data_IF_606294225922
#
_entry.id   IF_606294225922
#
_cell.length_a   1.000
_cell.length_b   1.000
_cell.length_c   1.000
_cell.angle_alpha   90.00
_cell.angle_beta   90.00
_cell.angle_gamma   90.00
#
_symmetry.space_group_name_H-M   'P 1'
#
loop_
_entity.id
_entity.type
_entity.pdbx_description
1 polymer ?
#
# COMPACT_ATOMS: atom_id res chain seq x y z
N UNK A 1 -15.23 -12.38 -4.53
CA UNK A 1 -13.98 -12.46 -3.70
C UNK A 1 -13.66 -10.62 -3.19
N UNK A 2 -13.17 -10.97 -2.00
CA UNK A 2 -12.57 -9.60 -1.77
C UNK A 2 -11.70 -8.86 -2.20
N UNK A 3 -11.84 -7.83 -1.96
CA UNK A 3 -11.18 -6.89 -2.93
C UNK A 3 -10.06 -6.17 -2.06
N UNK A 4 -8.70 -6.54 -2.15
CA UNK A 4 -7.88 -5.83 -1.01
C UNK A 4 -6.73 -4.71 -1.82
N UNK A 5 -6.69 -3.75 -1.40
CA UNK A 5 -5.72 -2.17 -1.98
C UNK A 5 -4.64 -2.03 -0.77
N UNK A 6 -3.41 -2.53 -1.50
CA UNK A 6 -2.42 -2.41 -0.23
C UNK A 6 -1.04 -1.46 -0.74
N UNK A 7 -1.49 -0.05 -0.18
CA UNK A 7 -0.62 1.12 -0.25
C UNK A 7 0.54 0.63 0.00
N UNK A 8 1.54 1.08 -1.28
CA UNK A 8 3.01 0.18 -0.64
C UNK A 8 3.91 1.46 -1.04
N UNK A 9 5.46 1.88 -0.35
CA UNK A 9 6.13 2.56 -0.52
C UNK A 9 7.47 2.53 -0.71
N UNK A 10 7.40 0.63 -0.88
CA UNK A 10 9.09 0.23 -1.18
C UNK A 10 9.84 -0.19 -0.11
N UNK A 11 9.27 0.59 0.97
CA UNK A 11 10.32 0.30 2.12
C UNK A 11 9.73 -0.95 2.67
N UNK A 12 10.90 -1.58 3.33
CA UNK A 12 10.75 -2.80 4.29
C UNK A 12 9.39 -3.50 4.89
N UNK A 13 8.28 -2.65 5.41
CA UNK A 13 7.21 -2.52 5.39
C UNK A 13 6.30 -3.03 4.86
N UNK A 14 6.44 -3.01 2.87
CA UNK A 14 6.17 -3.75 2.05
C UNK A 14 6.13 -4.86 2.29
N UNK A 15 7.14 -5.89 2.16
CA UNK A 15 7.15 -6.70 2.39
C UNK A 15 6.51 -7.64 3.41
N UNK A 16 6.62 -6.87 4.76
CA UNK A 16 5.84 -7.31 5.99
C UNK A 16 4.04 -7.02 5.42
N UNK A 17 3.80 -6.43 4.62
CA UNK A 17 2.36 -6.17 4.52
C UNK A 17 2.11 -7.65 3.68
N UNK A 18 3.07 -8.07 2.81
CA UNK A 18 3.08 -9.12 1.84
C UNK A 18 2.57 -10.51 2.56
N UNK A 19 3.80 -10.52 3.32
CA UNK A 19 3.36 -11.48 4.33
C UNK A 19 2.29 -11.81 5.26
N UNK A 20 1.96 -10.93 5.45
CA UNK A 20 0.57 -10.42 6.32
C UNK A 20 -0.62 -11.27 5.38
N UNK A 21 -0.94 -10.77 4.39
CA UNK A 21 -1.55 -10.98 3.72
C UNK A 21 -1.76 -12.40 3.26
N UNK A 22 -0.79 -12.88 2.95
CA UNK A 22 -0.67 -14.45 2.48
C UNK A 22 -0.80 -15.19 4.16
N UNK A 23 -0.80 -14.56 5.15
CA UNK A 23 -1.08 -15.55 6.54
C UNK A 23 -2.96 -15.50 6.32
N UNK A 24 -3.49 -14.06 6.12
CA UNK A 24 -4.46 -14.15 6.24
C UNK A 24 -5.80 -14.39 5.47
N UNK A 25 -5.36 -14.03 4.28
CA UNK A 25 -6.12 -14.72 3.01
C UNK A 25 -5.95 -15.69 2.17
N UNK A 26 -6.58 -16.58 1.68
CA UNK A 26 -6.21 -17.27 0.97
C UNK A 26 -6.14 -17.08 -0.64
N UNK A 27 -5.30 -17.36 -1.70
CA UNK A 27 -5.27 -16.50 -2.85
C UNK A 27 -6.76 -16.92 -3.55
N UNK A 28 -7.37 -18.41 -3.31
CA UNK A 28 -8.30 -17.80 -4.18
C UNK A 28 -9.59 -17.22 -3.67
N UNK A 29 -9.45 -16.41 -2.60
CA UNK A 29 -10.62 -15.99 -1.89
C UNK A 29 -10.18 -14.11 -2.31
N UNK A 30 -9.38 -14.03 -2.23
CA UNK A 30 -8.82 -12.24 -2.60
C UNK A 30 -8.68 -11.62 -3.90
N UNK A 31 -8.29 -10.66 -4.55
CA UNK A 31 -8.35 -9.73 -5.65
C UNK A 31 -7.35 -9.07 -4.87
N UNK A 32 -5.82 -8.63 -5.27
CA UNK A 32 -4.83 -7.43 -4.57
C UNK A 32 -5.04 -6.35 -5.61
N UNK A 33 -4.41 -5.08 -5.14
CA UNK A 33 -4.58 -4.32 -5.92
C UNK A 33 -2.84 -3.23 -5.00
N UNK A 34 -1.84 -3.46 -5.82
CA UNK A 34 -0.79 -3.18 -5.20
C UNK A 34 -1.08 -1.73 -5.64
N UNK A 35 -0.70 -0.57 -4.96
CA UNK A 35 -0.67 1.05 -5.18
C UNK A 35 0.32 1.63 -4.48
N UNK A 36 0.87 2.39 -5.41
CA UNK A 36 1.91 3.64 -5.12
C UNK A 36 1.25 4.94 -5.54
N UNK A 37 1.58 5.66 -4.79
CA UNK A 37 1.33 7.46 -5.27
C UNK A 37 2.26 8.13 -4.97
N UNK A 38 2.60 8.58 -6.31
CA UNK A 38 3.16 9.74 -6.95
C UNK A 38 3.10 10.92 -6.87
N UNK A 39 4.09 11.89 -5.84
CA UNK A 39 3.90 13.44 -5.67
C UNK A 39 3.42 13.86 -7.04
N UNK A 40 2.73 14.68 -7.16
CA UNK A 40 2.20 15.78 -8.42
C UNK A 40 3.19 16.81 -8.91
N UNK A 41 4.38 16.91 -8.16
CA UNK A 41 5.07 17.88 -7.85
C UNK A 41 6.77 17.31 -9.11
N UNK A 42 6.65 15.88 -8.87
CA UNK A 42 7.55 15.19 -9.76
C UNK A 42 6.43 14.99 -11.48
N UNK A 43 5.57 14.81 -11.51
CA UNK A 43 4.71 15.13 -12.65
C UNK A 43 4.69 16.21 -13.63
N UNK A 44 4.99 17.32 -12.74
CA UNK A 44 5.02 18.60 -13.50
C UNK A 44 6.51 19.44 -14.15
N UNK A 45 7.55 18.19 -13.80
CA UNK A 45 8.73 18.81 -13.93
C UNK A 45 9.03 17.93 -15.30
N UNK A 46 10.51 18.03 -15.97
CA UNK A 46 10.63 17.25 -17.25
C UNK A 46 10.52 15.90 -17.30
N UNK A 47 9.94 15.56 -18.65
CA UNK A 47 9.70 14.29 -18.85
C UNK A 47 10.46 13.20 -18.14
N UNK A 48 11.71 13.63 -18.70
CA UNK A 48 12.98 12.52 -17.87
C UNK A 48 13.31 12.23 -16.36
N UNK A 49 12.52 13.16 -16.22
CA UNK A 49 12.75 12.61 -14.52
C UNK A 49 11.36 11.64 -13.97
N UNK A 50 10.72 12.10 -14.68
CA UNK A 50 8.93 11.59 -14.33
C UNK A 50 9.59 9.95 -15.13
N UNK A 51 9.86 9.80 -15.98
CA UNK A 51 10.27 8.41 -16.54
C UNK A 51 11.07 8.01 -15.73
N UNK A 52 12.15 8.55 -14.75
CA UNK A 52 13.00 7.31 -13.86
C UNK A 52 11.93 7.38 -13.00
N UNK A 53 11.37 8.03 -12.03
CA UNK A 53 10.62 8.03 -11.15
C UNK A 53 9.44 7.19 -11.33
N UNK A 54 8.40 6.82 -12.48
CA UNK A 54 8.26 6.15 -12.42
C UNK A 54 8.33 4.59 -12.97
N UNK A 55 9.53 4.78 -13.92
CA UNK A 55 10.14 3.02 -13.56
C UNK A 55 10.42 2.70 -12.59
N UNK A 56 11.16 3.42 -11.51
CA UNK A 56 11.31 3.19 -10.04
C UNK A 56 10.52 2.90 -9.58
N UNK A 57 9.38 3.20 -9.02
CA UNK A 57 8.19 2.61 -8.72
C UNK A 57 7.57 1.66 -9.46
N UNK A 58 7.39 1.45 -10.26
CA UNK A 58 6.97 0.70 -10.94
C UNK A 58 7.64 -0.50 -10.76
N UNK A 59 8.90 -0.40 -10.59
CA UNK A 59 9.97 -1.68 -10.42
C UNK A 59 9.72 -1.89 -9.10
N UNK A 60 9.07 -1.40 -8.07
CA UNK A 60 8.91 -1.81 -7.15
C UNK A 60 7.47 -2.68 -6.75
N UNK A 61 6.89 -2.00 -7.33
CA UNK A 61 5.20 -2.90 -7.62
C UNK A 61 5.78 -4.33 -8.21
N UNK A 62 6.25 -4.03 -8.84
CA UNK A 62 6.60 -5.54 -10.02
C UNK A 62 7.09 -6.48 -8.85
N UNK A 63 8.03 -5.97 -7.73
CA UNK A 63 8.94 -6.53 -6.90
C UNK A 63 7.96 -6.89 -5.66
N UNK A 64 6.76 -6.39 -5.69
CA UNK A 64 5.99 -6.54 -4.34
C UNK A 64 5.03 -7.85 -4.68
N UNK A 65 4.84 -7.53 -6.01
CA UNK A 65 3.82 -8.70 -6.83
C UNK A 65 4.42 -9.89 -6.79
N UNK A 66 5.68 -9.88 -7.15
CA UNK A 66 6.54 -11.35 -7.02
C UNK A 66 6.85 -12.27 -5.41
N UNK A 67 5.91 -11.42 -5.09
CA UNK A 67 5.59 -11.78 -3.39
C UNK A 67 4.72 -12.18 -2.58
N UNK A 68 3.72 -12.46 -3.90
CA UNK A 68 2.14 -12.94 -3.95
C UNK A 68 1.93 -13.89 -5.42
N UNK A 69 2.61 -14.68 -5.18
CA UNK A 69 2.70 -15.88 -6.48
C UNK A 69 1.54 -16.21 -6.88
N UNK A 70 0.81 -16.33 -6.02
CA UNK A 70 -0.36 -17.52 -6.19
C UNK A 70 -1.66 -16.50 -5.94
N UNK A 71 -1.65 -15.42 -6.18
CA UNK A 71 -2.68 -14.47 -5.95
C UNK A 71 -2.91 -13.45 -7.33
N UNK A 72 -4.05 -13.11 -6.91
CA UNK A 72 -4.65 -12.38 -8.76
C UNK A 72 -3.94 -10.87 -7.80
N UNK A 73 -2.83 -10.28 -8.52
CA UNK A 73 -2.51 -9.12 -8.57
C UNK A 73 -2.88 -8.05 -9.30
N UNK A 74 -3.19 -6.96 -9.28
CA UNK A 74 -3.08 -5.54 -10.11
C UNK A 74 -2.13 -4.39 -9.77
N UNK A 75 -1.65 -4.31 -10.29
CA UNK A 75 -0.66 -2.38 -10.01
C UNK A 75 -1.15 -1.51 -10.34
N UNK A 76 -1.67 -0.70 -10.08
CA UNK A 76 -1.22 1.09 -9.66
C UNK A 76 -0.85 2.04 -9.66
N UNK A 77 0.13 3.25 -10.15
CA UNK A 77 0.50 3.92 -9.64
C UNK A 77 -0.35 5.33 -9.71
N UNK A 78 -0.85 5.61 -9.16
CA UNK A 78 -1.62 7.00 -8.83
C UNK A 78 -0.53 8.55 -8.69
N UNK A 79 -1.42 9.74 -8.60
CA UNK A 79 -0.97 10.75 -8.88
C UNK A 79 -1.32 11.77 -7.87
N UNK A 80 -0.50 11.95 -7.12
CA UNK A 80 -1.23 13.20 -6.05
C UNK A 80 -0.93 13.22 -4.62
N UNK A 81 -1.56 13.39 -3.33
CA UNK A 81 -1.77 13.17 -2.24
C UNK A 81 -2.14 11.48 -1.97
N UNK A 82 -1.38 10.99 -1.09
CA UNK A 82 -1.62 9.34 -0.95
C UNK A 82 -2.73 8.81 -0.42
N UNK A 83 -3.16 10.00 0.95
CA UNK A 83 -4.51 9.55 1.39
C UNK A 83 -5.81 9.75 0.31
N UNK A 84 -5.77 11.05 -0.14
CA UNK A 84 -7.11 10.82 -1.19
C UNK A 84 -6.75 10.58 -2.14
N UNK A 85 -5.83 10.34 -2.61
CA UNK A 85 -6.00 9.10 -3.64
C UNK A 85 -6.58 7.77 -3.62
N UNK A 86 -5.30 7.50 -2.40
CA UNK A 86 -5.86 5.96 -2.11
C UNK A 86 -7.54 5.37 -1.77
N UNK A 87 -8.00 6.56 -0.95
CA UNK A 87 -9.64 6.88 -0.91
C UNK A 87 -10.71 6.85 -2.16
N UNK A 88 -9.89 7.94 -3.12
CA UNK A 88 -10.33 7.99 -4.44
C UNK A 88 -10.53 6.99 -5.46
N UNK A 89 -9.25 5.71 -5.44
CA UNK A 89 -9.03 4.82 -6.14
C UNK A 89 -10.12 3.45 -5.41
N UNK A 90 -10.09 3.46 -4.12
CA UNK A 90 -10.80 2.75 -3.44
C UNK A 90 -12.43 2.50 -3.39
N UNK A 91 -12.70 3.57 -3.60
CA UNK A 91 -14.07 3.74 -3.66
C UNK A 91 -14.33 3.75 -5.19
N UNK A 92 -13.89 4.11 -6.08
CA UNK A 92 -13.83 3.78 -7.94
C UNK A 92 -13.98 2.59 -7.83
N UNK A 93 -13.47 1.53 -7.79
CA UNK A 93 -12.84 0.27 -7.66
C UNK A 93 -13.63 -0.93 -6.67
N UNK A 94 -14.55 -0.42 -6.16
CA UNK A 94 -15.30 -1.29 -4.89
C UNK A 94 -14.17 -2.18 -4.24
N UNK A 95 -13.34 -1.05 -3.90
CA UNK A 95 -12.23 -2.11 -2.69
C UNK A 95 -12.96 -2.14 -1.33
N UNK A 96 -12.85 -3.34 -0.80
CA UNK A 96 -13.70 -3.79 0.67
C UNK A 96 -12.48 -3.91 1.54
N UNK A 97 -11.06 -3.87 1.43
CA UNK A 97 -10.91 -3.92 2.67
C UNK A 97 -9.15 -3.10 2.05
N UNK A 98 -8.80 -2.16 3.01
CA UNK A 98 -7.48 -1.37 2.61
C UNK A 98 -6.47 -2.02 3.82
N UNK A 99 -5.30 -2.43 3.80
CA UNK A 99 -4.36 -3.26 4.46
C UNK A 99 -3.16 -2.31 3.81
N UNK A 100 -2.43 -2.16 5.40
CA UNK A 100 -1.28 -1.32 5.50
C UNK A 100 -0.55 -1.54 7.02
N UNK A 101 0.75 -1.18 6.77
CA UNK A 101 1.91 -1.98 7.72
C UNK A 101 2.21 -0.33 8.33
N UNK A 102 1.83 -0.18 9.63
CA UNK A 102 2.27 1.35 10.35
C UNK A 102 3.89 1.14 10.84
N UNK A 103 4.18 2.57 10.57
CA UNK A 103 5.65 2.84 10.86
C UNK A 103 5.74 2.64 12.43
N UNK A 104 6.85 1.94 12.99
CA UNK A 104 6.73 1.91 14.83
C UNK A 104 7.96 2.41 14.97
N UNK A 105 8.48 3.52 14.00
CA UNK A 105 9.18 4.88 14.18
C UNK A 105 9.09 5.46 15.01
N UNK A 106 9.72 6.32 16.27
CA UNK A 106 9.17 7.43 16.90
C UNK A 106 8.58 6.85 18.04
N UNK A 107 8.55 7.88 19.08
CA UNK A 107 8.44 7.50 20.80
C UNK A 107 6.67 6.87 21.01
N UNK A 108 6.45 7.06 19.91
CA UNK A 108 4.50 6.97 20.21
C UNK A 108 4.19 6.16 19.44
N UNK A 109 4.83 5.05 18.07
CA UNK A 109 4.12 4.04 17.91
C UNK A 109 2.81 4.85 17.00
N UNK A 110 3.15 6.34 16.36
CA UNK A 110 1.26 6.34 15.66
C UNK A 110 0.91 6.19 14.80
N UNK A 111 -0.34 6.19 14.04
CA UNK A 111 -0.48 5.83 13.35
C UNK A 111 0.02 6.27 12.04
N UNK A 112 0.65 6.07 10.80
CA UNK A 112 0.78 7.26 10.18
C UNK A 112 -0.17 8.15 9.05
N UNK A 113 0.64 8.98 8.45
CA UNK A 113 -0.07 10.22 8.13
C UNK A 113 -1.23 9.71 7.44
N UNK A 114 -1.17 9.06 6.31
CA UNK A 114 -2.32 8.38 5.84
C UNK A 114 -2.93 7.15 6.51
N UNK A 115 -2.59 6.63 7.01
CA UNK A 115 -3.93 6.16 7.79
C UNK A 115 -4.86 7.00 8.53
N UNK A 116 -3.82 7.57 9.48
CA UNK A 116 -4.68 8.33 9.95
C UNK A 116 -6.35 8.99 9.12
N UNK A 117 -5.61 9.76 7.85
CA UNK A 117 -6.39 10.33 6.77
C UNK A 117 -7.44 9.47 6.85
N UNK A 118 -7.30 8.05 5.95
CA UNK A 118 -7.99 7.21 5.66
C UNK A 118 -9.09 7.17 6.90
N UNK A 119 -9.05 6.91 8.16
CA UNK A 119 -9.97 6.56 9.13
C UNK A 119 -10.71 7.63 9.64
N UNK A 120 -10.25 8.77 9.28
CA UNK A 120 -11.02 10.24 9.34
C UNK A 120 -12.05 9.92 8.77
N UNK A 121 -11.50 10.37 6.86
CA UNK A 121 -12.37 11.02 6.04
C UNK A 121 -12.95 9.44 5.34
N UNK A 122 -12.67 8.10 5.80
CA UNK A 122 -13.57 7.04 5.04
C UNK A 122 -13.78 6.33 6.21
N UNK A 123 -14.00 6.35 7.35
CA UNK A 123 -14.79 5.68 8.02
C UNK A 123 -15.38 4.12 7.81
N UNK A 124 -15.82 4.25 6.50
CA UNK A 124 -17.09 2.92 5.52
C UNK A 124 -16.01 2.29 5.35
N UNK A 125 -15.02 2.63 5.20
CA UNK A 125 -14.08 1.30 4.58
C UNK A 125 -12.82 0.65 5.19
N UNK A 126 -12.93 -0.73 5.39
CA UNK A 126 -12.47 -1.12 6.76
C UNK A 126 -10.70 -1.30 5.99
N UNK A 127 -10.10 -1.07 7.20
CA UNK A 127 -8.85 -0.69 7.20
C UNK A 127 -8.25 -1.61 8.03
N UNK A 128 -6.78 -2.65 7.76
CA UNK A 128 -6.41 -3.48 8.40
C UNK A 128 -5.21 -2.54 8.42
N UNK A 129 -4.59 -2.37 9.56
CA UNK A 129 -3.38 -1.89 9.60
C UNK A 129 -2.30 -2.60 10.70
N UNK A 130 -1.66 -2.81 10.43
CA UNK A 130 -0.24 -3.89 10.81
C UNK A 130 1.04 -3.60 11.57
N UNK A 131 1.50 -3.64 12.46
CA UNK A 131 2.45 -3.35 12.97
C UNK A 131 3.54 -3.75 11.84
N UNK A 132 4.81 -2.78 11.89
CA UNK A 132 6.26 -2.71 11.72
C UNK A 132 6.62 -4.15 12.36
N UNK A 133 7.18 -5.65 11.28
CA UNK A 133 8.10 -6.72 12.19
C UNK A 133 8.98 -6.35 13.33
N UNK A 134 8.68 -7.04 14.58
CA UNK A 134 9.30 -6.67 14.97
C UNK A 134 10.64 -7.17 15.26
N UNK A 135 12.12 -6.67 15.16
CA UNK A 135 13.43 -7.50 15.95
C UNK A 135 13.13 -8.51 16.72
N UNK A 136 13.19 -9.61 16.56
CA UNK A 136 12.93 -10.02 17.86
C UNK A 136 13.54 -9.95 18.75
N UNK A 137 13.11 -9.84 20.11
CA UNK A 137 13.39 -9.52 21.44
C UNK A 137 13.19 -10.83 22.12
N UNK A 138 14.82 -11.39 22.66
CA UNK A 138 14.84 -12.35 23.23
C UNK A 138 13.70 -12.01 24.66
N UNK A 139 12.59 -12.82 24.90
CA UNK A 139 12.37 -12.56 25.89
C UNK A 139 12.65 -12.84 27.61
#
# INVERSE_FOLDING_TARGET
MTKILLPIDGSPRSARTAAMLRQMFSPNDVEVTLVTVIPREIQAEVSQEYEKVFNAEQSKLDAMRDELPLYTVKTKLLAGSPGPEIIRYAESHNIDVIMMTRSSRGPLSKLGSVATYIVKKAPYIDLIIMHEAHTEQPD
#
